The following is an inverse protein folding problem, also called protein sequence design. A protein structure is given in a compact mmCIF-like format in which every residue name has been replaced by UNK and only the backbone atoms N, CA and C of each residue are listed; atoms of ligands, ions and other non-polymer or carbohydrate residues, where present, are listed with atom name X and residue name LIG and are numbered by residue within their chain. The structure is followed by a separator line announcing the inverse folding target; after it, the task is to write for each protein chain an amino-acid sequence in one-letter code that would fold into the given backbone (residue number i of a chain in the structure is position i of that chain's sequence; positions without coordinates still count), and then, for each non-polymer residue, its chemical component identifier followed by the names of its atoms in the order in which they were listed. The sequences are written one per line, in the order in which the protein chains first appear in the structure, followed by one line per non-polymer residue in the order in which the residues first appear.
data_IF_231940010698
#
_entry.id   IF_231940010698
#
_cell.length_a   1.000
_cell.length_b   1.000
_cell.length_c   1.000
_cell.angle_alpha   90.00
_cell.angle_beta   90.00
_cell.angle_gamma   90.00
#
_symmetry.space_group_name_H-M   'P 1'
#
loop_
_entity.id
_entity.type
_entity.pdbx_description
1 polymer ?
#
# COMPACT_ATOMS: atom_id res chain seq x y z
N UNK A 1 -9.30 7.01 -0.66
CA UNK A 1 -9.74 6.84 0.93
C UNK A 1 -8.87 5.86 1.20
N UNK A 2 -8.33 6.01 2.35
CA UNK A 2 -7.44 5.20 3.34
C UNK A 2 -7.85 4.43 4.45
N UNK A 3 -8.12 3.27 3.83
CA UNK A 3 -8.22 2.09 4.94
C UNK A 3 -7.39 1.76 5.85
N UNK A 4 -7.51 0.85 7.01
CA UNK A 4 -6.09 0.65 7.95
C UNK A 4 -6.56 -0.19 9.14
N UNK A 5 -5.99 -1.40 8.55
CA UNK A 5 -6.34 -2.91 9.46
C UNK A 5 -4.70 -3.09 10.25
N UNK A 6 -5.67 -3.25 12.08
CA UNK A 6 -3.93 -3.54 12.69
C UNK A 6 -4.01 -5.10 12.88
N UNK A 7 -3.20 -5.57 12.30
CA UNK A 7 -2.69 -7.16 12.80
C UNK A 7 -1.25 -7.06 13.56
N UNK A 8 -1.57 -8.37 14.53
CA UNK A 8 -0.74 -8.25 15.58
C UNK A 8 0.57 -7.51 15.63
N UNK A 9 1.64 -7.55 14.34
CA UNK A 9 2.86 -6.85 14.87
C UNK A 9 2.93 -6.02 13.58
N UNK A 10 1.77 -5.37 12.84
CA UNK A 10 1.67 -4.68 11.48
C UNK A 10 0.82 -4.21 11.77
N UNK A 11 0.14 -2.48 10.85
CA UNK A 11 -0.73 -1.55 10.78
C UNK A 11 -0.53 -1.76 8.82
N UNK A 12 -1.31 -2.21 8.48
CA UNK A 12 -1.95 -2.20 7.03
C UNK A 12 -2.80 -1.26 6.71
N UNK A 13 -1.92 -0.58 5.75
CA UNK A 13 -2.99 0.91 5.05
C UNK A 13 -3.10 0.39 3.43
N UNK A 14 -4.59 0.52 3.52
CA UNK A 14 -4.88 0.10 2.14
C UNK A 14 -5.04 2.15 1.46
N UNK A 15 -4.03 2.15 0.25
CA UNK A 15 -4.28 3.58 -0.34
C UNK A 15 -4.75 3.18 -1.63
N UNK A 16 -5.48 4.15 -1.77
CA UNK A 16 -6.16 4.23 -3.98
C UNK A 16 -5.56 5.57 -3.75
N UNK A 17 -4.61 4.97 -5.68
CA UNK A 17 -4.19 5.94 -6.26
C UNK A 17 -4.46 5.53 -7.52
N UNK A 18 -6.12 5.24 -7.82
CA UNK A 18 -6.65 4.56 -9.12
C UNK A 18 -6.50 3.42 -9.12
N UNK A 19 -5.59 2.52 -8.37
CA UNK A 19 -5.83 1.29 -8.14
C UNK A 19 -5.69 1.13 -6.58
N UNK A 20 -5.92 0.03 -5.64
CA UNK A 20 -5.71 -0.30 -4.44
C UNK A 20 -4.52 -0.63 -4.02
N UNK A 21 -3.71 -0.05 -3.23
CA UNK A 21 -2.64 -0.32 -3.45
C UNK A 21 -2.38 -0.69 -1.40
N UNK A 22 -1.81 -1.84 -1.19
CA UNK A 22 -1.99 -2.39 0.42
C UNK A 22 -0.40 -2.28 0.57
N UNK A 23 0.06 -1.75 1.54
CA UNK A 23 1.30 -0.65 2.09
C UNK A 23 1.61 -1.64 3.84
N UNK A 24 2.43 -2.34 4.08
CA UNK A 24 2.69 -2.72 5.72
C UNK A 24 3.91 -1.59 6.33
N UNK A 25 3.06 -0.71 6.85
CA UNK A 25 3.53 -0.12 8.20
C UNK A 25 3.56 -0.15 9.83
N UNK A 26 4.76 0.12 10.16
CA UNK A 26 5.37 -0.06 12.11
C UNK A 26 3.83 0.42 12.92
N UNK A 27 4.22 0.06 13.45
CA UNK A 27 3.03 1.34 14.77
C UNK A 27 3.95 2.58 14.79
N UNK A 28 4.98 2.67 15.22
CA UNK A 28 6.03 3.76 15.53
C UNK A 28 6.24 4.65 13.96
N UNK A 29 5.46 4.39 12.84
CA UNK A 29 5.87 4.85 11.87
C UNK A 29 4.16 5.42 11.59
N UNK A 30 2.95 4.75 11.62
CA UNK A 30 1.59 5.62 12.56
C UNK A 30 1.70 6.37 13.33
N UNK A 31 2.63 6.36 14.34
CA UNK A 31 2.46 6.99 15.42
C UNK A 31 3.17 8.48 14.72
N UNK A 32 4.65 8.28 14.54
CA UNK A 32 5.55 9.55 13.78
C UNK A 32 4.70 10.34 13.06
N UNK A 33 3.26 10.09 12.02
CA UNK A 33 3.66 10.62 11.14
C UNK A 33 1.94 10.68 11.51
N UNK A 34 1.02 10.76 12.57
CA UNK A 34 -0.33 10.67 12.98
C UNK A 34 -1.32 10.47 11.49
N UNK A 35 -0.55 9.21 11.13
CA UNK A 35 -1.82 8.55 10.05
C UNK A 35 -3.04 8.52 10.74
N UNK A 36 -3.99 9.33 10.11
CA UNK A 36 -5.21 8.51 10.25
C UNK A 36 -6.51 8.08 9.89
N UNK A 37 -7.19 7.43 9.64
CA UNK A 37 -8.06 6.58 8.45
C UNK A 37 -8.51 7.74 7.89
N UNK A 38 -8.71 7.44 6.22
CA UNK A 38 -9.33 8.67 5.77
C UNK A 38 -9.16 9.99 5.39
N UNK A 39 -7.43 10.20 6.18
CA UNK A 39 -6.29 11.43 5.58
C UNK A 39 -5.59 10.73 4.47
N UNK A 40 -5.67 11.73 3.45
CA UNK A 40 -4.98 11.80 2.28
C UNK A 40 -3.32 11.73 2.96
N UNK A 41 -2.80 10.88 1.75
CA UNK A 41 -1.46 10.57 2.26
C UNK A 41 -0.62 10.64 0.97
N UNK A 42 0.56 10.77 0.71
CA UNK A 42 1.64 10.14 -0.45
C UNK A 42 2.67 9.35 -0.28
N UNK A 43 2.26 8.36 -1.03
CA UNK A 43 2.56 6.75 -1.29
C UNK A 43 4.25 7.39 -2.16
N UNK A 44 5.35 7.25 -1.65
CA UNK A 44 7.07 6.94 -1.69
C UNK A 44 7.08 5.59 -2.22
N UNK A 45 7.55 5.40 -3.49
CA UNK A 45 8.04 3.86 -3.91
C UNK A 45 9.65 3.76 -4.61
N UNK A 46 9.99 2.89 -3.82
CA UNK A 46 11.61 2.42 -4.38
C UNK A 46 11.28 2.12 -5.49
N UNK A 47 11.82 2.35 -7.25
CA UNK A 47 11.95 1.90 -8.46
C UNK A 47 12.10 1.07 -8.37
N UNK A 48 13.55 0.87 -7.95
CA UNK A 48 14.50 -0.37 -7.76
C UNK A 48 13.67 -1.72 -6.93
N UNK A 49 12.54 -1.72 -6.40
CA UNK A 49 11.84 -2.46 -5.90
C UNK A 49 10.80 -3.32 -6.73
N UNK A 50 10.27 -2.41 -7.54
CA UNK A 50 9.25 -2.56 -8.72
C UNK A 50 9.83 -4.13 -9.43
N UNK A 51 9.25 -5.09 -9.47
CA UNK A 51 9.42 -6.12 -10.43
C UNK A 51 8.47 -6.16 -11.61
N UNK A 52 8.72 -5.73 -12.75
CA UNK A 52 7.78 -5.98 -13.90
C UNK A 52 7.80 -7.48 -14.41
N UNK A 53 7.18 -7.93 -14.73
CA UNK A 53 6.41 -9.26 -15.01
C UNK A 53 6.22 -9.09 -16.76
N UNK A 54 6.24 -10.27 -17.46
CA UNK A 54 5.59 -9.90 -18.61
C UNK A 54 4.38 -10.82 -18.30
N UNK A 55 3.11 -10.59 -18.71
CA UNK A 55 1.85 -10.47 -18.73
C UNK A 55 1.74 -12.34 -19.76
N UNK A 56 1.65 -12.90 -18.88
CA UNK A 56 1.22 -14.29 -20.33
C UNK A 56 0.43 -13.80 -21.25
N UNK A 57 -0.09 -14.06 -22.23
CA UNK A 57 -0.81 -13.45 -23.36
C UNK A 57 -1.79 -14.46 -22.71
N UNK A 58 -3.03 -13.75 -22.51
CA UNK A 58 -4.65 -14.18 -22.37
C UNK A 58 -4.47 -15.02 -23.21
N UNK A 59 -4.69 -16.46 -23.02
CA UNK A 59 -4.82 -17.80 -24.03
C UNK A 59 -6.35 -17.28 -24.17
N UNK A 60 -6.48 -17.03 -25.40
CA UNK A 60 -7.86 -16.76 -26.70
C UNK A 60 -7.60 -17.52 -27.74
N UNK A 61 -7.72 -19.05 -27.22
CA UNK A 61 -7.43 -19.90 -28.09
C UNK A 61 -7.26 -21.12 -28.02
#
# INVERSE_FOLDING_TARGET
MTDLDLVVDGVYATVDIGVPILVALTQGAVDALSLERGQDAYLVFKTSSIKLLDAEPRGDG
#
